data_IF_878929707694
#
_entry.id   IF_878929707694
#
_cell.length_a   1.000
_cell.length_b   1.000
_cell.length_c   1.000
_cell.angle_alpha   90.00
_cell.angle_beta   90.00
_cell.angle_gamma   90.00
#
_symmetry.space_group_name_H-M   'P 1'
#
loop_
_entity.id
_entity.type
_entity.pdbx_description
1 polymer ?
#
# COMPACT_ATOMS: atom_id res chain seq x y z
N UNK A 1 -33.22 -11.36 15.73
CA UNK A 1 -32.59 -10.31 15.15
C UNK A 1 -30.94 -10.52 15.25
N UNK A 2 -30.60 -10.57 14.41
CA UNK A 2 -29.21 -11.37 14.14
C UNK A 2 -28.17 -10.24 13.25
N UNK A 3 -28.17 -9.46 14.25
CA UNK A 3 -26.99 -8.42 13.77
C UNK A 3 -26.00 -9.31 13.31
N UNK A 4 -25.62 -10.34 12.87
CA UNK A 4 -24.47 -11.03 11.62
C UNK A 4 -23.74 -9.84 10.86
N UNK A 5 -23.04 -9.12 11.91
CA UNK A 5 -22.34 -8.16 11.69
C UNK A 5 -21.26 -8.69 10.28
N UNK A 6 -21.81 -8.40 9.18
CA UNK A 6 -20.87 -8.83 7.65
C UNK A 6 -19.59 -8.46 7.97
N UNK A 7 -18.85 -9.28 7.91
CA UNK A 7 -17.39 -9.61 8.39
C UNK A 7 -17.31 -9.46 6.58
N UNK A 8 -16.78 -8.27 6.34
CA UNK A 8 -15.80 -7.88 5.29
C UNK A 8 -14.65 -8.45 4.73
N UNK A 9 -14.71 -9.49 4.08
CA UNK A 9 -13.75 -10.58 3.76
C UNK A 9 -12.57 -9.96 3.15
N UNK A 10 -11.50 -10.26 3.31
CA UNK A 10 -10.30 -9.63 3.42
C UNK A 10 -10.37 -9.10 1.56
N UNK A 11 -10.70 -9.85 0.52
CA UNK A 11 -10.53 -9.45 -0.79
C UNK A 11 -11.80 -8.41 -1.14
N UNK A 12 -12.66 -8.30 -0.95
CA UNK A 12 -13.71 -7.34 -0.95
C UNK A 12 -13.14 -5.95 0.09
N UNK A 13 -13.17 -6.09 0.90
CA UNK A 13 -12.35 -5.00 2.05
C UNK A 13 -11.03 -3.88 1.29
N UNK A 14 -10.23 -4.97 0.39
CA UNK A 14 -9.10 -4.65 -0.42
C UNK A 14 -9.87 -3.68 -1.57
N UNK A 15 -10.69 -4.30 -2.32
CA UNK A 15 -11.54 -3.56 -3.52
C UNK A 15 -11.76 -2.69 -3.46
N UNK A 16 -12.47 -2.25 -1.80
CA UNK A 16 -13.30 -1.30 -1.04
C UNK A 16 -12.82 -0.31 -0.94
N UNK A 17 -11.29 -0.93 -0.21
CA UNK A 17 -10.43 0.15 0.26
C UNK A 17 -9.56 0.99 -0.71
N UNK A 18 -9.52 0.34 -1.88
CA UNK A 18 -8.38 0.67 -3.55
C UNK A 18 -9.74 1.44 -3.81
N UNK A 19 -10.94 1.36 -3.75
CA UNK A 19 -12.18 2.40 -4.65
C UNK A 19 -12.37 3.79 -3.99
N UNK A 20 -12.24 3.58 -2.33
CA UNK A 20 -12.47 4.81 -1.14
C UNK A 20 -11.59 5.49 -2.11
N UNK A 21 -10.50 4.63 -1.97
CA UNK A 21 -8.73 5.71 -1.71
C UNK A 21 -8.87 6.50 -3.11
N UNK A 22 -9.20 5.67 -4.05
CA UNK A 22 -9.10 6.41 -5.54
C UNK A 22 -9.95 7.66 -5.61
N UNK A 23 -11.04 7.94 -5.00
CA UNK A 23 -12.13 8.77 -4.44
C UNK A 23 -12.36 10.02 -3.71
N UNK A 24 -10.32 9.51 -3.49
CA UNK A 24 -10.10 10.32 -2.05
C UNK A 24 -10.84 10.34 -0.68
N UNK A 25 -11.48 9.61 -0.67
CA UNK A 25 -12.45 9.18 0.81
C UNK A 25 -11.46 8.55 1.64
N UNK A 26 -10.79 8.59 2.03
CA UNK A 26 -9.87 7.94 2.66
C UNK A 26 -10.23 7.57 3.83
N UNK A 27 -11.33 8.54 4.57
CA UNK A 27 -12.20 8.08 6.10
C UNK A 27 -12.76 6.93 6.12
N UNK A 28 -13.25 6.54 4.97
CA UNK A 28 -14.27 5.98 4.18
C UNK A 28 -13.28 4.41 4.21
N UNK A 29 -12.41 4.66 3.13
CA UNK A 29 -10.98 3.53 3.53
C UNK A 29 -11.07 3.13 4.54
N UNK A 30 -10.54 3.95 5.23
CA UNK A 30 -10.32 3.37 7.20
C UNK A 30 -11.18 2.65 7.45
N UNK A 31 -12.48 3.18 7.70
CA UNK A 31 -13.71 2.87 8.05
C UNK A 31 -13.95 1.13 7.54
N UNK A 32 -13.59 0.87 6.33
CA UNK A 32 -13.76 -0.15 5.39
C UNK A 32 -12.38 -0.87 6.39
N UNK A 33 -11.27 -0.32 6.15
CA UNK A 33 -9.87 -0.88 6.72
C UNK A 33 -10.31 -1.83 8.10
N UNK A 34 -10.61 -0.56 9.23
CA UNK A 34 -10.66 -1.28 10.45
C UNK A 34 -12.18 -2.27 10.59
N UNK A 35 -12.82 -2.18 9.37
CA UNK A 35 -14.01 -3.40 9.65
C UNK A 35 -13.77 -4.44 9.55
N UNK A 36 -12.36 -5.29 8.89
CA UNK A 36 -11.84 -5.77 8.13
C UNK A 36 -11.11 -6.92 9.48
N UNK A 37 -12.05 -8.18 9.54
CA UNK A 37 -11.60 -9.24 11.09
C UNK A 37 -9.79 -9.68 10.53
N UNK A 38 -9.74 -9.82 9.32
CA UNK A 38 -8.30 -10.07 8.93
C UNK A 38 -7.89 -9.27 7.70
N UNK A 39 -6.65 -8.54 7.55
CA UNK A 39 -5.94 -8.21 7.23
C UNK A 39 -4.27 -8.29 6.46
N UNK A 40 -4.78 -8.90 5.29
CA UNK A 40 -3.66 -8.90 4.19
C UNK A 40 -2.59 -7.84 3.81
N UNK A 41 -1.38 -8.65 3.31
CA UNK A 41 -0.30 -7.32 2.80
C UNK A 41 -0.92 -6.62 1.66
N UNK A 42 -1.69 -7.00 1.03
CA UNK A 42 -2.31 -6.14 -0.10
C UNK A 42 -3.42 -5.29 0.53
N UNK A 43 -4.45 -5.46 1.73
CA UNK A 43 -5.08 -4.24 1.98
C UNK A 43 -4.13 -2.89 2.85
N UNK A 44 -3.47 -3.74 3.45
CA UNK A 44 -2.41 -2.89 4.72
C UNK A 44 -1.66 -1.67 3.03
N UNK A 45 -0.85 -2.88 1.85
CA UNK A 45 -0.49 -1.76 0.72
C UNK A 45 -1.41 -0.96 0.48
N UNK A 46 -2.85 -1.18 0.07
CA UNK A 46 -3.52 -0.42 -0.61
C UNK A 46 -3.97 0.49 0.37
N UNK A 47 -3.69 0.46 1.28
CA UNK A 47 -4.64 1.65 2.64
C UNK A 47 -3.39 2.63 2.73
N UNK A 48 -2.05 2.46 2.70
CA UNK A 48 -0.41 2.86 3.09
C UNK A 48 -0.56 3.80 1.49
N UNK A 49 -0.66 3.20 0.18
CA UNK A 49 -0.40 3.69 -1.15
C UNK A 49 -1.61 5.04 -1.38
N UNK A 50 -2.90 4.48 -0.99
CA UNK A 50 -3.98 5.99 -0.82
C UNK A 50 -3.47 7.19 -0.03
N UNK A 51 -3.38 6.48 1.55
CA UNK A 51 -2.51 8.30 1.83
C UNK A 51 -1.45 8.31 1.72
N UNK A 52 -0.44 8.34 0.55
CA UNK A 52 0.56 8.36 0.11
C UNK A 52 0.61 9.21 -1.20
N UNK A 53 -0.35 8.83 -1.89
CA UNK A 53 -1.13 9.72 -3.22
C UNK A 53 -1.92 10.62 -2.78
N UNK A 54 -2.19 10.75 -1.88
CA UNK A 54 -3.61 12.30 -1.06
C UNK A 54 -2.57 13.17 -0.43
N UNK A 55 -1.02 12.97 -0.21
CA UNK A 55 -0.10 13.33 0.50
C UNK A 55 -0.03 13.75 2.08
N UNK A 56 -0.81 12.29 2.42
CA UNK A 56 -1.06 12.16 3.84
C UNK A 56 0.34 10.96 4.31
N UNK A 57 1.15 11.82 3.84
CA UNK A 57 3.02 10.80 3.99
C UNK A 57 2.56 10.26 5.39
N UNK A 58 2.35 11.02 6.48
CA UNK A 58 2.65 10.61 7.85
C UNK A 58 1.75 9.63 8.52
N UNK A 59 -0.06 9.97 7.95
CA UNK A 59 -0.01 8.94 7.89
C UNK A 59 -0.06 7.36 7.39
N UNK A 60 0.55 7.48 6.40
CA UNK A 60 1.10 6.53 5.76
C UNK A 60 2.13 5.74 6.16
N UNK A 61 3.17 6.54 6.84
CA UNK A 61 3.94 5.86 7.63
C UNK A 61 3.60 5.35 8.99
N UNK A 62 2.82 5.74 9.62
CA UNK A 62 2.30 5.37 10.98
C UNK A 62 1.33 4.30 10.43
N UNK A 63 0.72 3.66 9.57
CA UNK A 63 0.26 2.57 9.43
C UNK A 63 1.08 1.74 8.90
N UNK A 64 2.48 1.76 8.40
CA UNK A 64 3.35 0.93 7.90
C UNK A 64 3.80 0.53 8.84
N UNK A 65 4.34 1.15 10.06
CA UNK A 65 4.63 1.07 11.47
C UNK A 65 3.68 0.46 11.93
N UNK A 66 2.47 0.35 12.01
CA UNK A 66 1.32 -0.58 12.23
C UNK A 66 1.88 -2.02 11.79
N UNK A 67 1.86 -2.09 10.77
CA UNK A 67 1.74 -3.34 9.35
C UNK A 67 2.98 -4.16 9.75
N UNK A 68 4.28 -3.59 10.14
CA UNK A 68 5.61 -4.23 10.92
C UNK A 68 4.94 -4.74 11.63
N UNK A 69 4.56 -4.16 13.10
CA UNK A 69 4.20 -4.90 14.04
C UNK A 69 3.13 -5.73 14.25
N UNK A 70 2.59 -5.69 12.97
CA UNK A 70 1.30 -7.32 12.90
C UNK A 70 2.12 -8.28 12.39
N UNK A 71 3.10 -8.24 11.96
CA UNK A 71 4.36 -9.54 12.15
C UNK A 71 4.09 -9.83 9.57
N UNK A 72 2.85 -8.71 9.27
CA UNK A 72 2.66 -9.07 7.93
C UNK A 72 3.72 -8.18 7.32
N UNK A 73 4.09 -9.42 6.58
CA UNK A 73 5.54 -9.17 5.90
C UNK A 73 5.36 -8.37 5.10
N UNK A 74 5.37 -7.00 4.63
CA UNK A 74 4.91 -6.56 3.10
C UNK A 74 5.99 -6.65 2.10
N UNK A 75 5.12 -6.68 0.93
CA UNK A 75 5.90 -7.36 -0.09
C UNK A 75 6.99 -7.01 -0.34
N UNK A 76 7.53 -5.28 -0.18
CA UNK A 76 8.27 -4.02 -0.45
C UNK A 76 9.69 -4.69 0.67
N UNK A 77 9.37 -6.00 1.42
CA UNK A 77 10.17 -6.66 2.27
C UNK A 77 11.22 -7.33 1.45
N UNK A 78 10.40 -8.00 0.70
CA UNK A 78 11.23 -9.01 0.05
C UNK A 78 11.83 -8.80 -1.12
N UNK A 79 11.22 -7.48 -1.85
CA UNK A 79 12.43 -6.53 -2.84
C UNK A 79 13.31 -6.44 -2.15
N UNK A 80 13.87 -6.12 -0.71
CA UNK A 80 14.99 -6.03 -0.40
C UNK A 80 15.64 -7.34 0.12
N UNK A 81 15.06 -8.55 0.17
CA UNK A 81 15.71 -10.16 -0.08
C UNK A 81 15.73 -10.38 -0.87
N UNK A 82 15.12 -10.09 -1.84
CA UNK A 82 15.46 -10.65 -3.22
C UNK A 82 16.31 -9.66 -4.04
N UNK A 83 16.28 -8.84 -4.07
CA UNK A 83 17.38 -8.11 -4.60
C UNK A 83 18.21 -7.38 -3.64
N UNK A 84 19.12 -8.47 -3.50
CA UNK A 84 20.13 -7.75 -2.74
C UNK A 84 21.24 -6.86 -3.67
N UNK A 85 21.07 -5.37 -3.98
CA UNK A 85 22.17 -4.20 -3.76
C UNK A 85 22.79 -4.21 -5.18
N UNK A 86 22.81 -4.97 -6.32
CA UNK A 86 23.61 -5.37 -7.43
C UNK A 86 23.05 -5.82 -8.61
N UNK A 87 21.93 -4.83 -8.81
CA UNK A 87 21.28 -5.24 -10.35
C UNK A 87 20.45 -3.90 -10.42
N UNK A 88 21.20 -2.86 -10.46
CA UNK A 88 20.58 -1.75 -11.45
C UNK A 88 20.51 -2.56 -13.01
N UNK A 89 19.37 -2.67 -13.76
CA UNK A 89 19.54 -2.80 -15.28
C UNK A 89 19.91 -1.92 -15.56
N UNK A 90 20.59 -2.09 -16.79
CA UNK A 90 21.29 -1.68 -18.07
C UNK A 90 20.62 -0.19 -18.33
N UNK A 91 19.31 -0.40 -18.45
CA UNK A 91 18.14 0.77 -18.89
C UNK A 91 18.28 2.09 -17.73
N UNK A 92 18.45 1.68 -16.83
CA UNK A 92 18.08 2.82 -15.89
C UNK A 92 19.42 3.73 -16.14
N UNK A 93 20.71 3.28 -16.47
CA UNK A 93 21.62 4.48 -16.58
C UNK A 93 21.23 4.46 -17.61
N UNK A 94 20.94 4.42 -19.13
CA UNK A 94 20.54 5.20 -19.94
C UNK A 94 19.62 5.75 -20.08
N UNK A 95 18.45 6.35 -18.92
CA UNK A 95 17.91 6.68 -19.10
C UNK A 95 18.35 8.25 -18.50
N UNK A 96 19.35 7.98 -18.00
CA UNK A 96 20.21 9.06 -17.36
C UNK A 96 21.25 9.79 -18.05
N UNK A 97 21.57 9.32 -18.92
CA UNK A 97 22.65 10.19 -20.17
C UNK A 97 21.65 10.72 -21.20
N UNK A 98 19.61 10.45 -20.96
CA UNK A 98 18.79 10.86 -22.55
C UNK A 98 19.65 12.79 -21.72
N UNK A 99 19.36 13.30 -20.41
CA UNK A 99 19.38 14.46 -20.42
C UNK A 99 20.15 15.38 -20.71
N UNK A 100 21.57 14.81 -21.47
CA UNK A 100 22.58 15.96 -21.97
C UNK A 100 22.89 15.76 -23.35
N UNK A 101 21.74 15.81 -24.34
CA UNK A 101 21.25 16.10 -25.35
C UNK A 101 20.38 16.91 -26.47
N UNK A 102 20.18 17.58 -24.98
CA UNK A 102 19.08 18.76 -25.91
C UNK A 102 20.28 20.17 -25.20
N UNK A 103 20.86 20.22 -26.13
CA UNK A 103 21.76 21.40 -26.63
C UNK A 103 22.30 21.24 -27.63
#
# INVERSE_FOLDING_TARGET
>A
MDKEGVKIDVVLGTALVGMYSKCGSLDNALKVFQGMAERDVTAWSTMIAGYAIHGHGEKALQLFDAMKRSKTIPIVSLSLVFYPHAATPDWLKRSSNFRDHVD
#
